data_IF_693995178599
#
_entry.id   IF_693995178599
#
_cell.length_a   1.000
_cell.length_b   1.000
_cell.length_c   1.000
_cell.angle_alpha   90.00
_cell.angle_beta   90.00
_cell.angle_gamma   90.00
#
_symmetry.space_group_name_H-M   'P 1'
#
loop_
_entity.id
_entity.type
_entity.pdbx_description
1 polymer ?
#
# COMPACT_ATOMS: atom_id res chain seq x y z
N UNK A 1 20.91 -24.37 19.31
CA UNK A 1 21.43 -24.61 18.00
C UNK A 1 19.71 -24.24 17.11
N UNK A 2 20.70 -23.11 16.91
CA UNK A 2 19.78 -22.28 15.33
C UNK A 2 19.82 -22.93 14.31
N UNK A 3 18.86 -23.51 13.87
CA UNK A 3 18.99 -24.21 12.25
C UNK A 3 19.08 -23.57 10.80
N UNK A 4 19.61 -23.72 10.25
CA UNK A 4 19.60 -22.98 8.79
C UNK A 4 17.91 -22.39 8.40
N UNK A 5 16.96 -23.60 8.75
CA UNK A 5 15.35 -23.16 8.56
C UNK A 5 15.58 -22.14 9.49
N UNK A 6 15.57 -21.99 10.28
CA UNK A 6 15.04 -20.23 11.60
C UNK A 6 15.71 -19.38 10.84
N UNK A 7 16.27 -18.99 10.21
CA UNK A 7 17.21 -17.83 9.63
C UNK A 7 16.77 -17.58 8.02
N UNK A 8 16.07 -18.49 7.47
CA UNK A 8 15.09 -18.53 6.56
C UNK A 8 14.02 -18.40 6.42
N UNK A 9 13.21 -18.24 7.56
CA UNK A 9 11.80 -18.18 8.11
C UNK A 9 12.17 -16.86 8.55
N UNK A 10 12.87 -16.15 9.60
CA UNK A 10 13.49 -14.54 9.75
C UNK A 10 13.46 -13.62 8.42
N UNK A 11 14.08 -14.21 7.32
CA UNK A 11 14.50 -13.93 6.26
C UNK A 11 13.61 -13.66 5.09
N UNK A 12 12.67 -14.66 5.24
CA UNK A 12 11.25 -14.71 4.39
C UNK A 12 10.54 -13.52 5.25
N UNK A 13 9.98 -13.81 6.31
CA UNK A 13 9.41 -12.72 7.07
C UNK A 13 9.77 -11.35 7.48
N UNK A 14 11.31 -11.00 7.11
CA UNK A 14 11.81 -9.55 7.19
C UNK A 14 11.48 -8.98 5.93
N UNK A 15 12.09 -9.92 4.38
CA UNK A 15 11.18 -9.44 2.82
C UNK A 15 10.39 -8.89 2.55
N UNK A 16 9.50 -9.74 3.46
CA UNK A 16 8.29 -9.47 2.89
C UNK A 16 7.25 -8.16 3.66
N UNK A 17 7.88 -8.15 5.01
CA UNK A 17 7.55 -7.31 5.42
C UNK A 17 8.36 -5.67 5.78
N UNK A 18 9.29 -6.00 4.93
CA UNK A 18 10.15 -4.64 4.99
C UNK A 18 9.51 -4.03 3.64
N UNK A 19 8.70 -2.61 4.35
CA UNK A 19 8.24 -1.90 3.68
C UNK A 19 7.15 -1.88 2.32
N UNK A 20 6.33 -2.97 2.64
CA UNK A 20 5.41 -3.30 1.65
C UNK A 20 5.82 -4.31 0.66
N UNK A 21 6.57 -4.92 1.02
CA UNK A 21 7.13 -6.54 0.04
C UNK A 21 6.84 -6.34 -1.22
N UNK A 22 7.21 -5.33 -1.74
CA UNK A 22 7.27 -5.28 -3.43
C UNK A 22 8.28 -6.56 -3.91
N UNK A 23 7.36 -7.59 -4.80
CA UNK A 23 7.71 -8.49 -5.36
C UNK A 23 8.92 -7.93 -6.52
N UNK A 24 8.92 -7.06 -6.45
CA UNK A 24 9.79 -6.30 -7.27
C UNK A 24 11.22 -6.03 -6.33
N UNK A 25 11.12 -5.86 -5.00
CA UNK A 25 12.65 -5.69 -4.56
C UNK A 25 13.04 -7.10 -4.60
N UNK A 26 12.24 -7.99 -4.28
CA UNK A 26 12.30 -9.56 -4.15
C UNK A 26 12.79 -10.00 -5.90
N UNK A 27 12.30 -9.99 -6.53
CA UNK A 27 12.54 -9.67 -8.14
C UNK A 27 14.11 -9.15 -8.49
N UNK A 28 14.01 -8.29 -8.24
CA UNK A 28 15.50 -7.50 -8.08
C UNK A 28 16.64 -8.23 -7.15
N UNK A 29 16.41 -8.28 -6.42
CA UNK A 29 17.55 -9.33 -5.38
C UNK A 29 17.72 -10.52 -5.48
N UNK A 30 16.48 -11.19 -6.95
CA UNK A 30 17.11 -12.24 -7.15
C UNK A 30 17.08 -12.51 -8.50
N UNK A 31 17.31 -10.81 -9.17
CA UNK A 31 16.85 -10.70 -11.12
C UNK A 31 16.49 -11.55 -12.09
N UNK A 32 15.10 -11.37 -11.12
CA UNK A 32 13.70 -11.81 -12.75
C UNK A 32 13.18 -10.90 -13.56
N UNK A 33 12.44 -11.14 -14.28
CA UNK A 33 12.01 -10.42 -15.40
C UNK A 33 10.36 -9.66 -14.99
N UNK A 34 9.56 -11.20 -14.40
CA UNK A 34 8.43 -10.82 -13.34
C UNK A 34 8.18 -11.33 -12.15
N UNK A 35 6.90 -10.95 -11.34
CA UNK A 35 6.79 -12.03 -10.26
C UNK A 35 6.21 -13.36 -10.78
N UNK A 36 5.67 -13.30 -11.67
CA UNK A 36 5.45 -14.69 -12.58
C UNK A 36 6.36 -15.72 -12.59
N UNK A 37 7.82 -15.09 -13.19
CA UNK A 37 9.35 -15.76 -12.76
C UNK A 37 9.87 -16.22 -11.68
N UNK A 38 9.19 -15.59 -10.66
CA UNK A 38 9.44 -15.96 -9.44
C UNK A 38 8.70 -17.35 -8.62
N UNK A 39 7.58 -17.72 -9.41
CA UNK A 39 6.71 -18.57 -9.16
C UNK A 39 7.50 -19.63 -10.27
N UNK A 40 8.01 -19.55 -11.13
CA UNK A 40 8.71 -20.45 -12.34
C UNK A 40 10.21 -21.06 -11.42
N UNK A 41 10.78 -20.41 -10.89
CA UNK A 41 11.63 -21.00 -10.02
C UNK A 41 11.48 -22.06 -8.58
N UNK A 42 9.89 -22.30 -8.07
CA UNK A 42 9.69 -23.64 -7.60
C UNK A 42 9.81 -24.96 -8.76
N UNK A 43 10.10 -24.77 -9.74
CA UNK A 43 10.57 -25.63 -11.02
C UNK A 43 11.90 -26.19 -11.19
N UNK A 44 13.14 -24.97 -10.59
CA UNK A 44 14.53 -25.46 -10.24
C UNK A 44 14.57 -26.14 -9.33
N UNK A 45 15.57 -27.27 -9.63
CA UNK A 45 15.48 -28.32 -8.39
C UNK A 45 16.94 -27.73 -7.83
N UNK A 46 17.83 -26.80 -8.52
CA UNK A 46 19.41 -26.14 -7.95
C UNK A 46 18.68 -25.03 -7.38
N UNK A 47 17.33 -24.15 -7.13
CA UNK A 47 17.15 -23.19 -6.03
C UNK A 47 16.38 -23.88 -5.22
N UNK A 48 16.49 -23.50 -3.92
CA UNK A 48 15.60 -23.53 -2.76
C UNK A 48 13.94 -23.28 -2.10
N UNK A 49 13.48 -24.19 -3.18
CA UNK A 49 12.34 -24.51 -3.26
C UNK A 49 11.31 -24.58 -1.86
N UNK A 50 11.83 -24.98 -0.88
CA UNK A 50 11.28 -24.83 0.70
C UNK A 50 11.46 -23.29 1.00
N UNK A 51 12.52 -22.61 0.89
CA UNK A 51 12.47 -20.98 0.87
C UNK A 51 11.53 -20.32 0.31
N UNK A 52 11.35 -20.63 -1.09
CA UNK A 52 10.21 -19.96 -1.91
C UNK A 52 8.89 -20.54 -1.41
N UNK A 53 8.55 -21.67 -1.37
CA UNK A 53 7.06 -21.58 -0.78
C UNK A 53 6.74 -21.29 0.75
N UNK A 54 7.91 -20.77 1.75
CA UNK A 54 7.70 -20.23 2.79
C UNK A 54 7.14 -18.68 2.51
N UNK A 55 8.10 -17.83 1.36
CA UNK A 55 8.04 -17.02 1.27
C UNK A 55 6.29 -16.44 0.56
N UNK A 56 6.45 -17.35 -0.43
CA UNK A 56 4.93 -17.10 -0.74
C UNK A 56 3.77 -17.71 0.19
N UNK A 57 4.17 -18.77 1.27
CA UNK A 57 2.81 -18.45 2.27
C UNK A 57 3.01 -17.03 3.55
N UNK A 58 3.74 -16.58 3.58
CA UNK A 58 4.37 -15.37 4.37
C UNK A 58 3.92 -14.26 3.33
N UNK A 59 3.65 -14.03 2.36
CA UNK A 59 3.08 -13.51 1.33
C UNK A 59 1.61 -13.16 1.74
N UNK A 60 1.02 -14.71 1.19
CA UNK A 60 -0.50 -14.94 1.23
C UNK A 60 -1.41 -14.35 2.72
N UNK A 61 -0.18 -14.56 3.62
CA UNK A 61 -0.96 -14.25 5.06
C UNK A 61 -1.01 -12.87 5.18
N UNK A 62 -0.02 -12.15 4.58
CA UNK A 62 0.20 -10.45 4.42
C UNK A 62 -0.64 -9.91 3.75
N UNK A 63 -0.98 -10.36 2.71
CA UNK A 63 -1.93 -9.87 1.64
C UNK A 63 -3.35 -10.16 2.43
N UNK A 64 -3.70 -11.64 3.16
CA UNK A 64 -5.10 -11.53 3.34
C UNK A 64 -5.52 -10.85 4.65
N UNK A 65 -4.68 -10.51 5.44
CA UNK A 65 -4.59 -9.59 6.40
C UNK A 65 -5.02 -8.09 6.16
N UNK A 66 -4.40 -7.67 5.00
CA UNK A 66 -4.37 -6.50 4.28
C UNK A 66 -6.11 -5.87 4.16
N UNK A 67 -6.12 -7.50 3.26
CA UNK A 67 -7.36 -7.29 2.43
C UNK A 67 -8.46 -7.54 3.73
N UNK A 68 -8.68 -8.37 4.70
CA UNK A 68 -9.21 -8.29 5.52
C UNK A 68 -9.54 -6.91 6.64
N UNK A 69 -8.49 -6.45 6.97
CA UNK A 69 -8.36 -4.96 6.96
C UNK A 69 -9.16 -4.20 6.29
N UNK A 70 -9.41 -3.95 5.30
CA UNK A 70 -10.22 -3.13 4.75
C UNK A 70 -11.75 -3.28 4.73
N UNK A 71 -12.35 -4.46 5.55
CA UNK A 71 -13.59 -4.67 5.97
C UNK A 71 -13.55 -4.53 7.50
N UNK A 72 -12.65 -3.98 7.86
CA UNK A 72 -13.13 -3.11 9.53
C UNK A 72 -13.73 -2.08 8.94
N UNK A 73 -14.63 -1.84 10.27
CA UNK A 73 -15.35 -0.65 9.84
C UNK A 73 -14.62 0.72 10.27
N UNK A 74 -13.59 0.83 11.07
CA UNK A 74 -13.07 1.84 11.90
C UNK A 74 -11.60 2.07 10.76
N UNK A 75 -11.15 1.05 9.73
CA UNK A 75 -9.86 0.93 9.02
C UNK A 75 -10.70 2.24 7.71
N UNK A 76 -9.83 3.09 7.83
CA UNK A 76 -10.21 3.86 6.65
C UNK A 76 -9.17 3.95 5.12
N UNK A 77 -9.93 3.47 4.31
CA UNK A 77 -9.60 3.51 2.77
C UNK A 77 -10.21 4.81 1.80
N UNK A 78 -9.49 4.52 0.67
CA UNK A 78 -9.89 5.51 -0.36
C UNK A 78 -9.61 4.86 -1.90
N UNK A 79 -10.28 5.62 -2.67
CA UNK A 79 -9.85 5.22 -3.83
C UNK A 79 -10.87 5.12 -5.03
N UNK A 80 -10.71 4.20 -5.81
CA UNK A 80 -11.71 4.04 -6.80
C UNK A 80 -13.26 2.99 -6.31
N UNK A 81 -13.56 2.69 -7.55
CA UNK A 81 -15.18 1.81 -7.13
C UNK A 81 -15.03 0.40 -6.52
N UNK A 82 -13.96 -0.14 -6.01
CA UNK A 82 -13.52 -1.29 -5.58
C UNK A 82 -13.90 -0.73 -3.55
N UNK A 83 -13.12 0.55 -3.43
CA UNK A 83 -13.02 1.16 -2.01
C UNK A 83 -14.29 1.26 -1.51
N UNK A 84 -15.25 1.95 -2.46
CA UNK A 84 -16.41 2.10 -2.65
C UNK A 84 -17.37 1.01 -2.42
N UNK A 85 -16.84 -0.05 -2.80
CA UNK A 85 -18.04 -1.50 -2.75
C UNK A 85 -17.54 -2.13 -1.32
N UNK A 86 -16.30 -1.78 -1.27
CA UNK A 86 -15.88 -2.50 0.09
C UNK A 86 -16.56 -1.60 1.28
N UNK A 87 -16.27 -0.15 1.24
CA UNK A 87 -16.95 0.50 2.60
C UNK A 87 -18.95 0.34 2.30
N UNK A 88 -19.27 -0.51 1.59
CA UNK A 88 -21.12 -0.37 1.36
C UNK A 88 -20.98 -1.84 1.92
N UNK A 89 -20.42 -3.17 1.37
CA UNK A 89 -20.53 -4.37 1.78
C UNK A 89 -20.20 -4.68 3.13
N UNK A 90 -19.10 -3.64 4.00
CA UNK A 90 -18.37 -4.04 5.07
C UNK A 90 -19.10 -2.90 6.19
N UNK A 91 -20.42 -2.10 5.48
CA UNK A 91 -21.61 -1.55 6.68
C UNK A 91 -23.10 -2.27 6.71
N UNK A 92 -23.42 -3.44 5.33
CA UNK A 92 -24.38 -3.95 5.46
C UNK A 92 -24.74 -4.95 6.25
N UNK A 93 -25.46 -4.64 7.23
CA UNK A 93 -26.21 -5.60 8.41
C UNK A 93 -26.77 -6.81 8.27
N UNK A 94 -27.81 -6.84 6.81
CA UNK A 94 -28.23 -7.96 6.55
C UNK A 94 -27.28 -8.82 5.71
N UNK A 95 -26.48 -8.39 5.33
CA UNK A 95 -25.14 -9.12 4.49
C UNK A 95 -24.68 -10.36 5.72
N UNK A 96 -23.94 -9.05 6.67
CA UNK A 96 -22.74 -9.53 7.39
C UNK A 96 -23.81 -10.86 8.43
N UNK A 97 -25.31 -10.28 8.88
CA UNK A 97 -26.02 -11.47 9.18
C UNK A 97 -25.92 -12.82 8.38
N UNK A 98 -26.11 -12.88 7.12
CA UNK A 98 -26.05 -14.08 6.21
C UNK A 98 -24.94 -14.77 6.56
N UNK A 99 -23.21 -14.14 6.29
CA UNK A 99 -22.33 -14.92 6.73
C UNK A 99 -22.58 -15.17 8.57
N UNK A 100 -23.01 -14.62 9.10
CA UNK A 100 -22.83 -15.00 10.50
C UNK A 100 -21.72 -13.98 11.91
N UNK A 101 -21.17 -13.49 10.58
CA UNK A 101 -20.21 -12.05 11.58
C UNK A 101 -19.28 -11.49 10.02
N UNK A 102 -19.03 -10.07 10.78
CA UNK A 102 -18.33 -9.41 9.95
C UNK A 102 -16.70 -10.80 9.94
N UNK A 103 -16.03 -10.90 10.03
CA UNK A 103 -15.07 -11.32 10.13
C UNK A 103 -14.94 -12.49 8.80
N UNK A 104 -16.29 -13.31 9.42
CA UNK A 104 -16.48 -14.35 8.22
C UNK A 104 -17.05 -13.85 6.90
N UNK A 105 -17.79 -12.94 6.88
CA UNK A 105 -18.03 -11.95 5.53
C UNK A 105 -16.64 -11.49 4.88
N UNK A 106 -15.85 -10.94 5.92
CA UNK A 106 -14.48 -10.12 5.12
C UNK A 106 -13.61 -11.07 4.99
N UNK A 107 -13.46 -12.38 5.47
CA UNK A 107 -12.90 -13.44 4.82
C UNK A 107 -13.48 -14.12 3.74
N UNK A 108 -14.86 -14.41 3.52
CA UNK A 108 -15.17 -14.54 1.90
C UNK A 108 -15.20 -13.84 1.11
N UNK A 109 -14.91 -12.24 1.00
CA UNK A 109 -14.94 -11.27 0.39
C UNK A 109 -13.52 -11.24 -0.32
N UNK A 110 -12.11 -11.15 1.05
CA UNK A 110 -10.77 -10.97 0.64
C UNK A 110 -10.36 -11.88 -0.20
N UNK A 111 -11.02 -13.46 0.07
CA UNK A 111 -9.66 -14.38 -0.67
C UNK A 111 -9.77 -14.63 -2.07
N UNK A 112 -10.83 -13.72 -2.58
CA UNK A 112 -10.96 -13.19 -4.50
C UNK A 112 -10.71 -12.19 -4.79
N UNK A 113 -10.24 -11.12 -3.72
CA UNK A 113 -9.15 -9.96 -4.21
C UNK A 113 -7.97 -10.45 -4.26
N UNK A 114 -7.41 -10.20 -5.49
CA UNK A 114 -6.02 -10.49 -5.91
C UNK A 114 -5.67 -8.64 -5.40
N UNK A 115 -4.39 -8.48 -5.02
CA UNK A 115 -3.83 -7.47 -4.48
C UNK A 115 -2.60 -6.93 -5.17
N UNK A 116 -1.71 -5.90 -5.66
CA UNK A 116 -0.60 -5.47 -5.87
C UNK A 116 -0.55 -4.14 -5.06
N UNK A 117 0.79 -4.11 -4.88
CA UNK A 117 1.32 -2.57 -4.49
C UNK A 117 1.75 -1.61 -5.57
N UNK A 118 1.73 -0.67 -5.25
CA UNK A 118 2.18 0.38 -6.13
C UNK A 118 2.84 1.24 -5.71
N UNK A 119 3.32 1.13 -4.50
CA UNK A 119 3.95 2.18 -3.49
C UNK A 119 3.38 3.05 -2.53
N UNK A 120 2.10 3.83 -3.50
CA UNK A 120 1.20 4.58 -2.79
C UNK A 120 -0.12 4.32 -2.43
N UNK A 121 -0.47 3.02 -2.95
CA UNK A 121 -1.54 2.42 -3.23
C UNK A 121 -1.56 0.81 -3.44
N UNK A 122 -2.69 0.16 -3.40
CA UNK A 122 -3.39 -0.91 -3.97
C UNK A 122 -4.03 -0.83 -5.36
N UNK A 123 -3.60 -2.25 -5.78
CA UNK A 123 -4.18 -2.64 -7.33
C UNK A 123 -4.67 -3.78 -7.03
N UNK A 124 -6.21 -3.58 -7.39
CA UNK A 124 -6.70 -5.38 -7.15
C UNK A 124 -7.28 -5.80 -9.02
N UNK A 125 -6.43 -5.26 -9.52
CA UNK A 125 -6.68 -5.21 -11.18
C UNK A 125 -5.47 -6.01 -11.71
N UNK A 126 -5.35 -7.12 -11.70
CA UNK A 126 -4.31 -7.89 -12.50
C UNK A 126 -3.30 -7.38 -12.76
N UNK A 127 -2.22 -8.45 -13.57
CA UNK A 127 -0.71 -7.87 -14.33
C UNK A 127 -0.84 -7.07 -15.13
N UNK A 128 -2.09 -6.51 -15.65
CA UNK A 128 -2.28 -6.05 -16.75
C UNK A 128 -2.30 -4.45 -16.33
N UNK A 129 -2.97 -4.06 -15.76
CA UNK A 129 -3.34 -2.71 -15.12
C UNK A 129 -1.96 -1.98 -14.65
N UNK A 130 -1.67 -0.69 -15.50
CA UNK A 130 -0.17 0.08 -15.42
C UNK A 130 -0.68 1.45 -15.26
N UNK A 131 -1.94 1.67 -14.47
CA UNK A 131 -1.93 3.09 -14.01
C UNK A 131 -1.91 4.06 -12.96
N UNK A 132 -1.01 3.22 -12.09
CA UNK A 132 -0.05 4.16 -11.16
C UNK A 132 -0.73 4.87 -10.21
N UNK A 133 -2.24 4.93 -10.51
CA UNK A 133 -3.01 5.94 -9.75
C UNK A 133 -4.54 5.16 -8.89
N UNK A 134 -3.66 4.89 -7.42
CA UNK A 134 -4.85 4.08 -6.58
C UNK A 134 -5.85 4.72 -5.91
N UNK A 135 -5.69 6.24 -6.13
CA UNK A 135 -6.31 7.20 -5.68
C UNK A 135 -7.64 7.88 -6.65
N UNK A 136 -7.19 7.14 -7.68
CA UNK A 136 -8.40 7.21 -8.93
C UNK A 136 -9.08 6.55 -9.73
N UNK A 137 -8.07 5.36 -9.65
CA UNK A 137 -8.45 4.12 -10.97
C UNK A 137 -9.86 3.36 -9.91
N UNK A 138 -10.52 2.72 -10.60
CA UNK A 138 -11.77 1.54 -10.34
C UNK A 138 -11.18 0.74 -9.48
N UNK A 139 -10.32 0.18 -9.69
CA UNK A 139 -9.51 -0.80 -9.08
C UNK A 139 -8.65 -0.65 -8.28
N UNK A 140 -8.29 0.99 -7.73
CA UNK A 140 -7.41 1.27 -6.38
C UNK A 140 -7.65 1.05 -5.17
N UNK A 141 -6.68 1.10 -4.61
CA UNK A 141 -7.40 1.07 -2.99
C UNK A 141 -6.25 1.73 -2.38
N UNK A 142 -6.57 3.17 -1.57
CA UNK A 142 -5.02 3.59 -0.10
C UNK A 142 -6.00 3.03 0.89
N UNK A 143 -5.13 2.80 1.74
CA UNK A 143 -5.26 2.62 3.24
C UNK A 143 -4.35 3.66 3.96
N UNK A 144 -4.61 3.40 5.26
CA UNK A 144 -3.72 4.34 6.33
C UNK A 144 -2.51 3.21 5.95
N UNK A 145 -1.98 2.40 5.10
CA UNK A 145 -0.57 2.28 5.59
C UNK A 145 0.50 2.82 4.77
N UNK A 146 -0.40 4.06 3.97
CA UNK A 146 0.25 4.64 2.83
C UNK A 146 0.22 5.78 3.17
N UNK A 147 -0.16 6.22 4.16
CA UNK A 147 0.04 7.57 4.71
C UNK A 147 1.86 8.16 5.08
N UNK A 148 2.49 7.72 5.25
CA UNK A 148 3.84 8.08 4.85
C UNK A 148 4.28 8.33 3.65
N UNK A 149 4.18 7.52 2.73
CA UNK A 149 4.03 8.22 1.21
C UNK A 149 3.28 9.63 0.57
N UNK A 150 1.66 9.57 1.26
CA UNK A 150 0.96 10.47 0.76
C UNK A 150 1.69 11.95 1.55
N UNK A 151 1.73 12.21 2.98
CA UNK A 151 2.30 12.83 3.38
C UNK A 151 3.96 13.46 2.79
N UNK A 152 4.81 12.47 2.84
CA UNK A 152 6.07 12.80 1.86
C UNK A 152 5.86 13.54 0.55
N UNK A 153 4.87 13.07 -0.41
CA UNK A 153 4.39 13.74 -1.48
C UNK A 153 3.89 15.15 -1.31
N UNK A 154 3.10 15.51 -0.17
CA UNK A 154 2.47 16.89 0.16
C UNK A 154 3.47 17.87 0.26
N UNK A 155 4.54 17.09 0.93
CA UNK A 155 5.90 17.89 1.68
C UNK A 155 6.43 18.55 0.41
N UNK A 156 6.58 17.65 -0.32
CA UNK A 156 7.45 18.14 -1.72
C UNK A 156 7.19 18.95 -2.39
N UNK A 157 5.38 18.94 -2.54
CA UNK A 157 4.55 19.92 -3.40
C UNK A 157 4.76 21.14 -2.39
N UNK A 158 4.56 21.09 -0.98
CA UNK A 158 4.81 22.37 -0.57
C UNK A 158 6.05 23.00 -0.71
N UNK A 159 6.96 22.23 -0.68
CA UNK A 159 8.41 22.78 -0.91
C UNK A 159 8.66 23.46 -2.12
N UNK A 160 7.55 23.02 -3.46
CA UNK A 160 7.54 23.12 -4.78
C UNK A 160 7.48 24.19 -4.97
N UNK A 161 6.42 24.82 -4.07
CA UNK A 161 5.21 25.87 -4.07
C UNK A 161 6.35 27.16 -3.63
N UNK A 162 7.53 26.82 -2.94
CA UNK A 162 7.95 28.02 -2.49
C UNK A 162 8.93 28.61 -3.56
N UNK A 163 9.51 27.87 -4.60
CA UNK A 163 10.52 27.92 -5.86
C UNK A 163 9.75 29.47 -6.39
N UNK A 164 10.87 29.87 -7.03
CA UNK A 164 10.57 30.91 -7.68
C UNK A 164 10.59 30.88 -9.26
N UNK A 165 11.47 29.82 -9.67
CA UNK A 165 11.90 29.46 -11.11
C UNK A 165 10.93 28.47 -11.38
N UNK A 166 10.20 28.24 -10.67
CA UNK A 166 8.79 26.67 -11.89
C UNK A 166 7.58 27.69 -12.70
N UNK A 167 7.76 29.19 -12.70
CA UNK A 167 6.55 29.31 -13.48
C UNK A 167 5.46 29.05 -13.61
N UNK A 168 4.40 29.59 -13.87
CA UNK A 168 2.96 30.04 -13.96
C UNK A 168 2.76 28.32 -13.98
N UNK A 169 2.86 27.58 -14.89
CA UNK A 169 2.65 26.27 -14.91
C UNK A 169 2.59 25.44 -14.22
N UNK A 170 4.37 25.74 -13.67
CA UNK A 170 4.92 24.33 -12.54
C UNK A 170 4.04 24.90 -11.14
N UNK A 171 3.48 26.01 -11.05
CA UNK A 171 2.58 26.33 -9.94
C UNK A 171 1.16 26.05 -9.88
N UNK A 172 0.64 25.83 -10.90
CA UNK A 172 -0.79 25.19 -11.48
C UNK A 172 -0.11 23.85 -10.88
N UNK A 173 0.66 22.49 -11.54
CA UNK A 173 1.44 21.71 -11.21
C UNK A 173 0.90 21.26 -9.75
N UNK A 174 1.81 22.10 -9.45
CA UNK A 174 2.03 21.26 -8.01
C UNK A 174 0.63 21.93 -6.91
N UNK A 175 -0.52 23.16 -7.14
CA UNK A 175 -1.32 23.11 -6.63
C UNK A 175 -2.32 21.72 -6.85
N UNK A 176 -2.48 21.47 -7.94
CA UNK A 176 -3.25 20.44 -8.31
C UNK A 176 -2.39 18.73 -7.85
N UNK A 177 -1.14 18.86 -7.61
CA UNK A 177 -0.46 17.76 -7.02
C UNK A 177 -0.55 17.87 -5.15
N UNK A 178 -0.90 18.97 -4.71
CA UNK A 178 -1.38 19.33 -3.27
C UNK A 178 -2.61 18.88 -3.23
N UNK A 179 -4.01 19.56 -4.44
CA UNK A 179 -5.01 18.57 -4.06
C UNK A 179 -5.36 17.62 -4.14
N UNK A 180 -4.67 16.99 -4.75
CA UNK A 180 -4.46 15.63 -4.60
C UNK A 180 -4.21 14.36 -3.49
N UNK A 181 -3.40 14.99 -2.82
CA UNK A 181 -2.35 14.36 -2.07
C UNK A 181 -3.51 14.88 -0.52
N UNK A 182 -3.95 16.06 -0.12
CA UNK A 182 -4.88 16.87 0.29
C UNK A 182 -6.60 15.80 0.98
N UNK A 183 -6.88 15.25 -0.33
CA UNK A 183 -7.97 14.92 -0.80
C UNK A 183 -7.70 13.46 -0.18
N UNK A 184 -6.53 12.99 -0.38
CA UNK A 184 -6.42 11.34 0.22
C UNK A 184 -6.21 11.63 1.61
N UNK A 185 -5.32 11.96 2.31
CA UNK A 185 -4.64 12.43 3.68
C UNK A 185 -6.45 12.59 4.40
N UNK A 186 -6.87 13.20 3.81
CA UNK A 186 -8.21 13.79 4.34
C UNK A 186 -9.36 12.32 4.44
N UNK A 187 -9.17 11.82 3.38
CA UNK A 187 -10.50 10.67 3.42
C UNK A 187 -9.57 9.39 3.93
N UNK A 188 -8.53 9.54 4.49
CA UNK A 188 -7.70 8.89 5.51
C UNK A 188 -7.70 8.81 6.87
N UNK A 189 -8.64 9.94 7.26
CA UNK A 189 -8.69 10.77 8.24
C UNK A 189 -7.82 11.55 9.00
N UNK A 190 -6.95 12.13 8.18
CA UNK A 190 -6.30 13.20 8.65
C UNK A 190 -6.35 14.61 8.75
N UNK A 191 -6.08 15.02 9.62
CA UNK A 191 -6.49 17.01 9.60
C UNK A 191 -5.53 17.32 8.90
N UNK A 192 -5.87 17.52 7.40
CA UNK A 192 -4.61 18.00 6.80
C UNK A 192 -3.80 19.59 7.11
N UNK A 193 -5.04 20.24 7.44
CA UNK A 193 -4.71 21.70 8.03
C UNK A 193 -3.98 21.77 8.82
N UNK A 194 -4.14 20.92 10.17
CA UNK A 194 -3.29 20.74 11.22
C UNK A 194 -1.56 20.08 10.37
N UNK A 195 -1.77 19.50 9.89
CA UNK A 195 -0.77 18.70 9.68
C UNK A 195 0.15 19.57 8.50
N UNK A 196 -0.27 20.62 7.36
CA UNK A 196 0.43 21.38 6.67
C UNK A 196 1.04 22.27 7.91
N UNK A 197 0.51 22.74 9.21
CA UNK A 197 1.32 23.58 9.58
C UNK A 197 2.16 23.03 11.06
N UNK A 198 2.02 21.97 11.06
CA UNK A 198 3.27 21.56 11.87
C UNK A 198 4.63 21.85 10.58
N UNK A 199 4.19 20.80 9.38
CA UNK A 199 5.48 20.71 8.44
C UNK A 199 5.92 22.02 8.59
N UNK A 200 5.42 23.32 8.00
CA UNK A 200 5.94 24.18 8.26
C UNK A 200 6.65 24.79 9.31
N UNK A 201 6.29 24.68 10.75
CA UNK A 201 7.14 24.20 12.12
C UNK A 201 7.85 23.57 11.84
N UNK A 202 8.46 22.44 11.10
CA UNK A 202 9.58 21.88 11.62
C UNK A 202 10.32 22.15 10.28
N UNK A 203 9.83 23.13 9.78
CA UNK A 203 11.30 23.64 8.56
C UNK A 203 11.68 25.24 8.98
N UNK A 204 11.35 25.44 10.21
CA UNK A 204 11.82 27.00 10.98
C UNK A 204 12.22 25.77 11.99
N UNK A 205 12.21 24.92 12.15
CA UNK A 205 12.92 24.36 13.76
C UNK A 205 14.60 24.42 12.70
N UNK A 206 15.30 25.07 12.69
CA UNK A 206 17.18 25.24 12.91
C UNK A 206 17.03 23.70 13.28
N UNK A 207 18.16 22.84 12.70
CA UNK A 207 18.62 21.65 13.42
C UNK A 207 19.80 21.97 13.45
N UNK A 208 20.25 22.69 15.21
CA UNK A 208 21.50 23.07 15.63
C UNK A 208 22.11 21.53 15.58
N UNK A 209 22.77 21.79 14.31
CA UNK A 209 23.95 20.50 14.74
C UNK A 209 24.59 20.83 15.61
N UNK A 210 24.77 19.54 16.70
CA UNK A 210 25.32 19.33 18.14
C UNK A 210 26.21 18.50 17.71
#
# INVERSE_FOLDING_TARGET
NLSAHQFRRTFANYAVHSEFGDLRALKDHFKHWSITMTALYAFNDDLDAELFEEMLREKYLVEEEIKQDWFELDMPITGGDIAQNIKVVREDKELIRSFGSLSAMAKAYSSSIPIRSTGIGWCTNDDECKCGKPDSCESGIVDKRHLPYWEGMLVQQMKLMQLDDIGEVGRAAVKKGMERCEKVLAALGIDVETMKQEINEREHIEVINV
#
